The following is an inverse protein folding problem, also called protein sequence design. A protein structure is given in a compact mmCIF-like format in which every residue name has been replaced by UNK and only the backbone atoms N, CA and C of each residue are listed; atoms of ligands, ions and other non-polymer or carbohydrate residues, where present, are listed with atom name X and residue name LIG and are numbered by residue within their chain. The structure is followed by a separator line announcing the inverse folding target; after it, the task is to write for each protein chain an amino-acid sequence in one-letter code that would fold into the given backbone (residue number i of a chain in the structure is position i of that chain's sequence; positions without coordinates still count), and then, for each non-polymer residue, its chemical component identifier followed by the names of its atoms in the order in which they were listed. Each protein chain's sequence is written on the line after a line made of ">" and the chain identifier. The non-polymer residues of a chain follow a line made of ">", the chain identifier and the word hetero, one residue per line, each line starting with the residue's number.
data_IF_396895827026
#
_entry.id   IF_396895827026
#
_cell.length_a   1.000
_cell.length_b   1.000
_cell.length_c   1.000
_cell.angle_alpha   90.00
_cell.angle_beta   90.00
_cell.angle_gamma   90.00
#
_symmetry.space_group_name_H-M   'P 1'
#
loop_
_entity.id
_entity.type
_entity.pdbx_description
1 polymer ?
#
# COMPACT_ATOMS: atom_id res chain seq x y z
N UNK A 1 -0.14 -18.58 4.02
CA UNK A 1 -0.54 -17.65 4.73
C UNK A 1 -0.56 -16.17 4.23
N UNK A 2 -0.03 -15.72 4.07
CA UNK A 2 0.60 -14.72 3.09
C UNK A 2 -0.41 -14.87 1.52
N UNK A 3 -0.50 -15.93 0.95
CA UNK A 3 -1.38 -16.07 -0.34
C UNK A 3 -2.87 -16.05 0.28
N UNK A 4 -3.15 -16.49 1.23
CA UNK A 4 -4.91 -16.40 2.06
C UNK A 4 -5.13 -15.07 1.61
N UNK A 5 -4.34 -14.12 2.54
CA UNK A 5 -4.77 -12.71 2.34
C UNK A 5 -4.49 -12.36 1.29
N UNK A 6 -3.75 -12.28 0.21
CA UNK A 6 -3.93 -11.61 -0.95
C UNK A 6 -5.44 -12.51 -1.47
N UNK A 7 -5.70 -13.54 -1.37
CA UNK A 7 -6.88 -13.83 -2.02
C UNK A 7 -8.08 -13.49 -1.73
N UNK A 8 -8.26 -13.04 0.06
CA UNK A 8 -9.30 -12.30 0.47
C UNK A 8 -9.30 -11.15 0.26
N UNK A 9 -8.09 -9.81 -0.07
CA UNK A 9 -8.18 -8.72 -0.78
C UNK A 9 -8.98 -8.84 -1.98
N UNK A 10 -8.69 -9.89 -2.99
CA UNK A 10 -8.67 -10.01 -4.37
C UNK A 10 -10.36 -10.21 -4.23
N UNK A 11 -10.89 -11.77 -3.27
CA UNK A 11 -12.37 -11.64 -3.25
C UNK A 11 -13.11 -10.41 -2.97
N UNK A 12 -12.63 -9.50 -1.90
CA UNK A 12 -13.39 -8.55 -1.88
C UNK A 12 -13.77 -7.80 -2.22
N UNK A 13 -12.48 -7.37 -3.68
CA UNK A 13 -12.70 -6.51 -4.51
C UNK A 13 -13.72 -6.19 -5.68
N UNK A 14 -13.29 -8.10 -6.28
CA UNK A 14 -14.28 -8.19 -6.59
C UNK A 14 -16.06 -8.28 -6.10
N UNK A 15 -16.51 -8.78 -5.05
CA UNK A 15 -17.65 -8.91 -4.57
C UNK A 15 -17.86 -7.55 -4.52
N UNK A 16 -17.15 -6.59 -4.32
CA UNK A 16 -17.10 -4.77 -4.55
C UNK A 16 -17.21 -4.56 -5.73
N UNK A 17 -17.47 -5.11 -6.79
CA UNK A 17 -17.28 -4.78 -8.23
C UNK A 17 -16.73 -3.83 -8.58
N UNK A 18 -15.19 -3.51 -7.74
CA UNK A 18 -14.20 -2.75 -8.20
C UNK A 18 -13.13 -3.31 -9.23
N UNK A 19 -12.75 -2.27 -9.77
CA UNK A 19 -11.27 -3.02 -10.79
C UNK A 19 -9.88 -2.09 -10.08
N UNK A 20 -9.08 -2.81 -10.72
CA UNK A 20 -8.04 -2.71 -10.04
C UNK A 20 -7.42 -1.10 -10.67
N UNK A 21 -7.79 -0.62 -11.44
CA UNK A 21 -7.77 1.31 -11.67
C UNK A 21 -8.69 1.80 -11.12
N UNK A 22 -9.60 1.50 -10.52
CA UNK A 22 -10.70 1.79 -9.28
C UNK A 22 -9.82 1.94 -8.06
N UNK A 23 -9.61 0.83 -7.09
CA UNK A 23 -8.58 0.87 -6.39
C UNK A 23 -7.71 1.84 -6.47
N UNK A 24 -6.34 1.74 -7.73
CA UNK A 24 -5.06 2.45 -7.68
C UNK A 24 -5.58 4.35 -7.71
N UNK A 25 -6.61 4.36 -8.32
CA UNK A 25 -7.23 5.72 -8.03
C UNK A 25 -7.42 6.12 -6.83
N UNK A 26 -7.89 5.35 -5.96
CA UNK A 26 -8.78 5.52 -4.47
C UNK A 26 -7.62 5.69 -3.31
N UNK A 27 -6.73 4.78 -3.51
CA UNK A 27 -5.30 4.24 -3.08
C UNK A 27 -4.35 5.19 -3.34
N UNK A 28 -3.82 5.62 -4.04
CA UNK A 28 -2.84 5.66 -4.80
C UNK A 28 -1.60 5.13 -4.82
N UNK A 29 -2.03 3.41 -5.02
CA UNK A 29 -1.11 2.22 -4.55
C UNK A 29 -0.94 2.02 -6.66
N UNK A 30 -0.05 1.43 -6.92
CA UNK A 30 0.13 0.89 -8.11
C UNK A 30 -0.42 0.07 -8.79
N UNK A 31 -1.20 -0.51 -9.58
CA UNK A 31 -1.75 -1.65 -10.14
C UNK A 31 -0.98 -2.80 -9.53
N UNK A 32 0.31 -2.83 -10.20
CA UNK A 32 1.64 -3.68 -10.04
C UNK A 32 2.16 -4.14 -8.63
N UNK A 33 1.49 -3.42 -7.63
CA UNK A 33 1.72 -3.65 -6.27
C UNK A 33 -0.15 -3.90 -5.52
N UNK A 34 -0.95 -3.18 -6.13
CA UNK A 34 -2.25 -4.09 -5.91
C UNK A 34 -2.17 -5.57 -6.84
N UNK A 35 -1.80 -5.74 -7.83
CA UNK A 35 -1.53 -7.06 -8.15
C UNK A 35 -0.49 -8.57 -7.36
N UNK A 36 0.31 -7.88 -7.01
CA UNK A 36 1.76 -8.35 -6.25
C UNK A 36 0.97 -8.55 -4.75
N UNK A 37 -0.07 -8.46 -4.17
CA UNK A 37 -0.91 -8.36 -2.53
C UNK A 37 -1.97 -9.34 -3.31
N UNK A 38 -2.74 -8.95 -4.25
CA UNK A 38 -3.48 -9.81 -4.45
C UNK A 38 -2.73 -11.13 -4.45
N UNK A 39 -1.48 -11.50 -4.74
CA UNK A 39 -0.59 -12.79 -5.24
C UNK A 39 0.01 -13.28 -3.75
N UNK A 40 -0.54 -12.55 -2.86
CA UNK A 40 0.21 -12.72 -1.78
C UNK A 40 1.57 -12.28 -1.39
N UNK A 41 2.44 -11.52 -2.48
CA UNK A 41 3.86 -11.13 -2.60
C UNK A 41 3.89 -9.78 -1.66
N UNK A 42 3.94 -9.73 -0.41
CA UNK A 42 4.31 -8.45 0.16
C UNK A 42 5.84 -8.03 0.56
N UNK A 43 6.59 -8.77 -0.28
CA UNK A 43 7.91 -8.24 -0.38
C UNK A 43 8.96 -7.23 -1.42
N UNK A 44 7.40 -6.45 -1.93
CA UNK A 44 7.56 -5.39 -3.10
C UNK A 44 8.44 -4.31 -2.30
N UNK A 45 8.06 -4.03 -1.37
CA UNK A 45 9.07 -3.10 -0.66
C UNK A 45 10.17 -3.31 0.53
N UNK A 46 11.14 -2.82 0.62
CA UNK A 46 12.17 -3.23 1.44
C UNK A 46 11.41 -2.34 3.07
N UNK A 47 10.89 -1.52 2.91
CA UNK A 47 10.13 -0.82 4.16
C UNK A 47 8.81 -1.79 4.44
N UNK A 48 8.82 -2.57 5.72
CA UNK A 48 7.63 -3.13 5.64
C UNK A 48 6.17 -2.46 6.50
N UNK A 49 6.52 -1.26 7.32
CA UNK A 49 5.40 0.08 7.55
C UNK A 49 4.69 0.08 6.19
N UNK A 50 5.52 0.17 4.78
CA UNK A 50 5.02 0.94 3.60
C UNK A 50 3.86 -0.21 3.30
N UNK A 51 4.29 -1.72 3.16
CA UNK A 51 3.50 -2.83 3.29
C UNK A 51 2.24 -2.50 4.27
N UNK A 52 2.48 -2.39 5.33
CA UNK A 52 0.88 -2.33 6.19
C UNK A 52 0.25 -1.33 5.91
N UNK A 53 0.81 0.07 5.33
CA UNK A 53 -0.09 0.89 4.82
C UNK A 53 -0.70 0.51 3.73
N UNK A 54 -0.12 0.10 2.81
CA UNK A 54 -0.66 -0.42 1.44
C UNK A 54 -2.17 -1.45 1.55
N UNK A 55 -1.70 -2.35 2.55
CA UNK A 55 -2.58 -3.01 3.16
C UNK A 55 -4.13 -2.90 3.81
N UNK A 56 -3.78 -1.42 4.41
CA UNK A 56 -4.85 -1.19 5.48
C UNK A 56 -5.40 0.17 4.23
N UNK A 57 -4.78 0.36 3.39
CA UNK A 57 -5.80 1.19 2.52
C UNK A 57 -6.55 0.11 1.51
N UNK A 58 -6.09 -0.44 0.86
CA UNK A 58 -6.43 -1.90 0.03
C UNK A 58 -7.97 -2.21 1.00
N UNK A 59 -7.63 -2.95 2.16
CA UNK A 59 -8.75 -3.20 2.85
C UNK A 59 -9.32 -2.03 2.76
N UNK A 60 -9.14 -1.28 3.66
CA UNK A 60 -10.29 -0.26 3.67
C UNK A 60 -11.17 0.13 2.51
N UNK A 61 -10.81 0.46 1.39
CA UNK A 61 -11.53 0.54 -0.12
C UNK A 61 -12.81 -0.11 -0.48
N UNK A 62 -11.81 -1.91 -0.08
CA UNK A 62 -12.91 -3.14 -0.38
C UNK A 62 -13.43 -3.62 0.84
N UNK A 63 -13.89 -2.68 1.41
CA UNK A 63 -14.74 -2.84 2.78
C UNK A 63 -14.41 -4.38 3.51
N UNK A 64 -13.26 -4.61 3.79
CA UNK A 64 -12.73 -5.39 4.81
C UNK A 64 -12.12 -4.59 5.75
N UNK A 65 -12.47 -5.33 6.74
CA UNK A 65 -12.33 -5.04 8.08
C UNK A 65 -10.13 -4.83 8.31
N UNK A 66 -9.49 -3.89 8.20
CA UNK A 66 -8.09 -3.41 8.02
C UNK A 66 -7.42 -4.02 9.29
N UNK A 67 -7.50 -3.75 10.60
CA UNK A 67 -6.92 -4.25 11.59
C UNK A 67 -7.15 -6.03 11.28
N UNK A 68 -8.06 -6.62 11.38
CA UNK A 68 -8.09 -8.21 11.27
C UNK A 68 -7.02 -8.23 10.18
N UNK A 69 -7.01 -7.59 8.58
CA UNK A 69 -6.36 -7.89 8.11
C UNK A 69 -4.39 -7.78 7.88
N UNK A 70 -4.30 -6.30 9.19
CA UNK A 70 -2.80 -6.02 9.50
C UNK A 70 -2.72 -7.33 10.68
N UNK A 71 -3.48 -7.97 11.48
CA UNK A 71 -3.21 -8.51 12.26
C UNK A 71 -2.62 -9.99 11.49
N UNK A 72 -3.71 -10.47 10.88
CA UNK A 72 -3.02 -11.96 9.79
C UNK A 72 -1.69 -11.60 9.26
N UNK A 73 -1.83 -10.64 8.47
CA UNK A 73 -0.47 -10.38 8.10
C UNK A 73 0.96 -10.86 8.82
N UNK A 74 0.58 -9.66 10.16
CA UNK A 74 1.71 -10.12 11.29
C UNK A 74 2.04 -11.67 11.16
N UNK A 75 0.94 -12.22 11.93
CA UNK A 75 1.29 -13.82 11.54
C UNK A 75 2.24 -14.55 10.83
N UNK A 76 1.40 -13.91 9.58
CA UNK A 76 2.26 -14.31 8.44
C UNK A 76 3.91 -14.54 8.04
N UNK A 77 4.20 -12.93 8.77
CA UNK A 77 5.63 -12.54 8.47
C UNK A 77 6.14 -13.27 10.02
N UNK A 78 5.93 -12.91 11.11
CA UNK A 78 6.03 -13.54 12.35
C UNK A 78 6.89 -15.10 12.38
N UNK A 79 5.95 -16.16 11.22
CA UNK A 79 6.22 -17.70 11.21
C UNK A 79 7.10 -17.75 10.32
N UNK A 80 7.37 -16.51 9.49
CA UNK A 80 8.61 -17.01 7.99
C UNK A 80 9.87 -15.87 9.08
N UNK A 81 9.69 -15.12 9.92
CA UNK A 81 11.06 -15.08 10.76
C UNK A 81 11.68 -16.20 11.55
N UNK A 82 10.64 -16.78 12.55
CA UNK A 82 10.87 -17.92 13.53
C UNK A 82 11.38 -18.80 12.36
N UNK A 83 11.55 -19.31 11.22
CA UNK A 83 11.76 -20.66 10.59
C UNK A 83 13.44 -19.91 9.83
N UNK A 84 13.76 -18.99 9.96
CA UNK A 84 15.24 -18.85 9.70
C UNK A 84 15.76 -18.83 10.78
N UNK A 85 16.88 -19.99 10.71
CA UNK A 85 17.26 -20.63 11.36
C UNK A 85 18.41 -19.59 12.21
N UNK A 86 18.68 -19.26 13.55
CA UNK A 86 20.15 -18.92 13.76
C UNK A 86 21.12 -19.52 13.13
N UNK A 87 21.42 -18.90 12.01
CA UNK A 87 23.20 -18.90 11.09
C UNK A 87 24.04 -18.32 12.86
N UNK A 88 24.50 -19.03 13.71
CA UNK A 88 25.26 -18.63 14.25
C UNK A 88 26.85 -18.78 14.07
N UNK A 89 26.76 -16.89 13.47
CA UNK A 89 28.27 -16.54 13.19
C UNK A 89 28.98 -17.35 14.25
N UNK A 90 29.42 -18.81 13.36
CA UNK A 90 30.62 -18.88 13.91
C UNK A 90 31.98 -18.11 13.74
N UNK A 91 32.41 -17.12 13.89
CA UNK A 91 33.16 -16.10 13.95
C UNK A 91 34.34 -17.28 14.59
N UNK A 92 35.32 -17.86 13.49
CA UNK A 92 36.64 -18.70 14.27
C UNK A 92 37.44 -17.15 14.96
N UNK A 93 37.79 -17.70 15.98
CA UNK A 93 38.45 -17.16 17.28
C UNK A 93 39.69 -17.09 16.82
N UNK A 94 40.37 -15.75 15.78
CA UNK A 94 41.81 -16.00 15.65
C UNK A 94 42.75 -16.00 16.68
N UNK A 95 42.97 -17.01 17.50
CA UNK A 95 44.19 -17.03 18.40
C UNK A 95 46.05 -16.87 17.40
N UNK A 96 46.38 -16.17 17.50
CA UNK A 96 47.93 -15.35 16.61
C UNK A 96 48.55 -14.39 17.68
N UNK A 97 49.65 -14.96 18.18
CA UNK A 97 50.07 -14.44 19.32
C UNK A 97 51.52 -13.80 18.77
N UNK A 98 52.16 -12.92 19.86
CA UNK A 98 53.78 -11.93 19.92
C UNK A 98 53.67 -10.91 19.27
N UNK A 99 54.27 -9.88 20.11
CA UNK A 99 55.08 -8.89 19.47
C UNK A 99 54.72 -7.86 19.73
N UNK A 100 55.26 -7.37 20.82
CA UNK A 100 55.54 -5.90 21.62
C UNK A 100 57.17 -5.82 20.58
N UNK A 101 57.41 -4.23 20.51
CA UNK A 101 58.45 -3.43 20.94
C UNK A 101 58.63 -2.04 20.47
N UNK A 102 58.83 -1.28 21.21
CA UNK A 102 59.66 -0.08 20.91
C UNK A 102 59.38 1.28 20.49
N UNK A 103 59.26 2.25 21.41
CA UNK A 103 58.92 3.64 21.07
C UNK A 103 60.23 4.21 20.37
N UNK A 104 59.72 5.58 19.82
CA UNK A 104 60.76 6.09 19.26
C UNK A 104 60.19 7.44 18.83
N UNK A 105 60.75 8.12 19.76
CA UNK A 105 60.77 10.00 19.63
C UNK A 105 60.70 10.50 18.16
N UNK A 106 59.91 11.41 17.68
CA UNK A 106 60.92 12.89 17.05
C UNK A 106 59.77 13.15 15.82
N UNK A 107 59.13 14.25 15.99
CA UNK A 107 59.43 15.64 15.16
C UNK A 107 59.08 15.83 14.06
N UNK A 108 58.17 16.20 12.90
CA UNK A 108 57.57 17.67 12.84
C UNK A 108 57.16 17.65 11.45
N UNK A 109 55.78 18.51 11.45
CA UNK A 109 55.35 20.10 11.39
C UNK A 109 54.39 19.84 10.68
N UNK A 110 53.59 20.40 11.17
CA UNK A 110 52.79 21.84 11.59
C UNK A 110 51.80 22.33 10.21
N UNK A 111 50.58 23.07 11.01
CA UNK A 111 50.17 23.73 9.93
C UNK A 111 49.29 24.24 11.06
N UNK A 112 48.93 25.75 11.25
CA UNK A 112 48.34 27.11 12.43
C UNK A 112 46.83 26.66 13.05
N UNK A 113 46.34 26.75 14.01
CA UNK A 113 45.62 27.09 14.74
C UNK A 113 45.11 28.53 14.78
N UNK A 114 44.60 29.10 13.93
CA UNK A 114 43.57 30.29 15.05
C UNK A 114 42.31 30.04 14.70
N UNK A 115 41.62 30.00 16.09
CA UNK A 115 40.29 29.76 16.59
C UNK A 115 39.80 30.81 16.59
N UNK A 116 38.41 31.14 15.35
CA UNK A 116 37.29 32.12 16.44
C UNK A 116 35.31 31.19 16.68
N UNK A 117 35.56 31.27 17.93
CA UNK A 117 34.42 31.00 18.33
C UNK A 117 33.11 30.54 17.42
N UNK A 118 32.22 29.42 17.06
CA UNK A 118 30.79 29.99 16.99
C UNK A 118 30.15 28.51 17.69
N UNK A 119 28.99 28.10 18.50
CA UNK A 119 28.46 27.21 19.37
C UNK A 119 27.39 26.71 18.64
N UNK A 120 26.89 25.43 18.80
CA UNK A 120 26.71 24.25 18.51
C UNK A 120 25.74 23.59 17.73
N UNK A 121 25.77 23.20 16.50
CA UNK A 121 25.08 23.25 15.05
C UNK A 121 24.63 21.87 15.27
N UNK A 122 23.01 21.48 15.07
CA UNK A 122 22.17 20.24 14.74
C UNK A 122 23.33 18.91 13.96
N UNK A 123 22.95 17.27 14.57
CA UNK A 123 23.06 16.43 13.98
C UNK A 123 22.68 16.10 12.50
N UNK A 124 23.30 16.58 11.72
CA UNK A 124 23.53 16.58 10.25
C UNK A 124 21.94 15.65 9.61
N UNK A 125 21.39 16.78 9.09
CA UNK A 125 20.64 16.28 7.91
C UNK A 125 20.73 15.49 6.95
N UNK A 126 20.74 13.91 6.85
CA UNK A 126 20.88 13.15 6.14
C UNK A 126 20.17 13.41 4.85
N UNK A 127 21.34 13.77 3.77
CA UNK A 127 20.87 14.31 2.57
C UNK A 127 20.01 12.94 1.47
N UNK A 128 18.86 12.81 1.62
CA UNK A 128 17.73 12.07 0.90
C UNK A 128 17.53 12.79 -0.52
N UNK A 129 17.85 11.97 -1.70
CA UNK A 129 17.40 12.96 -2.79
C UNK A 129 16.13 13.00 -3.44
N UNK A 130 15.33 14.38 -4.02
CA UNK A 130 13.79 13.98 -4.19
C UNK A 130 13.01 13.33 -5.06
N UNK A 131 12.41 12.31 -4.61
CA UNK A 131 12.23 11.16 -4.86
C UNK A 131 11.24 11.49 -6.50
N UNK A 132 10.70 12.30 -7.11
CA UNK A 132 10.12 12.47 -8.07
C UNK A 132 10.58 12.13 -9.75
N UNK A 133 11.74 12.12 -9.59
CA UNK A 133 12.29 11.70 -11.03
C UNK A 133 12.52 10.50 -11.69
N UNK A 134 13.07 9.53 -10.55
CA UNK A 134 13.65 8.14 -10.49
C UNK A 134 12.39 6.94 -11.12
N UNK A 135 11.22 7.31 -11.22
CA UNK A 135 9.79 6.46 -12.18
C UNK A 135 10.04 6.90 -12.93
N UNK A 136 10.45 8.38 -13.97
CA UNK A 136 10.61 8.54 -15.19
C UNK A 136 11.35 7.85 -16.08
N UNK A 137 12.79 7.17 -15.64
CA UNK A 137 13.69 6.44 -16.71
C UNK A 137 13.05 5.02 -16.78
N UNK A 138 12.47 4.57 -16.19
CA UNK A 138 11.74 3.04 -16.22
C UNK A 138 10.93 3.37 -17.66
N UNK A 139 10.73 4.49 -18.24
CA UNK A 139 9.67 4.74 -19.10
C UNK A 139 10.63 4.23 -20.57
N UNK A 140 11.89 4.58 -20.58
CA UNK A 140 12.62 4.90 -21.89
C UNK A 140 13.73 4.01 -22.15
N UNK A 141 13.72 2.77 -21.36
CA UNK A 141 14.57 2.21 -21.65
C UNK A 141 14.05 0.57 -21.38
N UNK A 142 12.95 0.60 -21.74
CA UNK A 142 11.78 -0.91 -22.07
C UNK A 142 11.25 -1.02 -23.49
N UNK A 143 12.19 0.36 -24.76
CA UNK A 143 11.21 0.31 -25.66
C UNK A 143 12.15 -0.98 -26.94
N UNK A 144 12.82 -1.16 -26.82
CA UNK A 144 13.43 -2.30 -27.69
C UNK A 144 13.38 -3.81 -26.89
N UNK A 145 12.01 -4.56 -27.07
CA UNK A 145 12.20 -5.93 -26.89
C UNK A 145 10.40 -6.35 -27.81
N UNK A 146 10.70 -6.24 -28.91
CA UNK A 146 9.23 -7.15 -29.63
C UNK A 146 9.85 -8.57 -29.99
N UNK A 147 8.82 -9.21 -28.76
CA UNK A 147 8.36 -10.80 -29.51
C UNK A 147 7.68 -11.67 -28.53
N UNK A 148 6.40 -11.81 -28.08
CA UNK A 148 5.96 -11.96 -26.99
C UNK A 148 3.95 -12.33 -27.08
N UNK A 149 3.54 -12.62 -27.71
CA UNK A 149 2.01 -12.24 -27.69
C UNK A 149 1.62 -13.43 -26.97
N UNK A 150 0.50 -12.77 -25.37
CA UNK A 150 -0.03 -13.35 -24.51
C UNK A 150 -1.35 -12.43 -24.25
N UNK A 151 -2.27 -12.28 -25.66
CA UNK A 151 -3.53 -12.51 -25.37
C UNK A 151 -4.04 -11.74 -23.83
N UNK A 152 -3.80 -10.99 -23.32
CA UNK A 152 -4.21 -10.35 -22.07
C UNK A 152 -5.33 -9.02 -22.31
N UNK A 153 -4.75 -8.76 -23.37
CA UNK A 153 -5.29 -7.07 -23.44
C UNK A 153 -6.43 -6.83 -24.51
N UNK A 154 -7.14 -7.72 -25.21
CA UNK A 154 -8.09 -7.65 -25.92
C UNK A 154 -9.45 -8.17 -25.70
N UNK A 155 -10.17 -8.57 -24.75
CA UNK A 155 -11.44 -8.67 -24.03
C UNK A 155 -12.49 -7.25 -23.73
N UNK A 156 -11.58 -6.34 -23.24
CA UNK A 156 -12.23 -5.22 -22.72
C UNK A 156 -12.97 -3.77 -23.31
N UNK A 157 -13.09 -4.19 -24.73
CA UNK A 157 -13.49 -2.93 -25.40
C UNK A 157 -14.68 -3.12 -26.31
N UNK A 158 -15.19 -4.37 -25.65
CA UNK A 158 -16.92 -4.46 -25.63
C UNK A 158 -17.80 -4.79 -24.55
N UNK A 159 -17.86 -3.84 -23.79
CA UNK A 159 -19.00 -3.72 -22.71
C UNK A 159 -19.59 -2.47 -22.65
N UNK A 160 -20.14 -1.89 -23.53
CA UNK A 160 -20.76 -0.98 -23.70
C UNK A 160 -22.24 -1.30 -22.68
N UNK A 161 -22.74 0.09 -21.71
CA UNK A 161 -24.15 -0.29 -20.69
C UNK A 161 -23.96 -1.49 -20.00
N UNK A 162 -23.78 -1.23 -19.00
CA UNK A 162 -24.62 -1.49 -17.73
C UNK A 162 -24.49 -1.02 -16.48
N UNK A 163 -24.84 0.36 -16.28
CA UNK A 163 -24.49 0.81 -15.19
C UNK A 163 -25.77 -0.19 -13.51
N UNK A 164 -24.86 -1.12 -13.33
CA UNK A 164 -25.54 -2.38 -11.98
C UNK A 164 -25.48 -1.04 -11.30
N UNK A 165 -26.38 -0.86 -10.59
CA UNK A 165 -26.72 -0.01 -9.57
C UNK A 165 -26.02 -0.06 -8.42
N UNK A 166 -24.91 0.63 -7.45
CA UNK A 166 -24.02 0.08 -6.30
C UNK A 166 -25.67 0.17 -5.57
N UNK A 167 -24.68 -0.99 -4.60
CA UNK A 167 -25.17 -1.51 -2.79
C UNK A 167 -26.31 0.12 -2.80
N UNK A 168 -25.39 1.21 -2.95
CA UNK A 168 -25.62 2.52 -2.29
C UNK A 168 -26.71 3.10 -3.08
N UNK A 169 -26.44 2.69 -4.37
CA UNK A 169 -27.90 3.36 -5.58
C UNK A 169 -28.71 2.78 -4.70
N UNK A 170 -28.93 1.36 -4.51
CA UNK A 170 -30.20 0.65 -4.10
C UNK A 170 -30.84 1.28 -2.62
N UNK A 171 -30.19 1.74 -1.84
CA UNK A 171 -30.58 2.30 -0.81
C UNK A 171 -30.87 3.81 -0.61
N UNK A 172 -30.50 4.36 -1.70
CA UNK A 172 -30.79 5.54 -1.94
C UNK A 172 -31.89 5.87 -3.05
N UNK A 173 -32.43 4.70 -3.64
CA UNK A 173 -33.53 4.57 -4.53
C UNK A 173 -34.74 3.61 -3.81
N UNK A 174 -34.45 3.13 -2.47
CA UNK A 174 -35.34 2.41 -1.91
C UNK A 174 -35.88 3.46 -1.11
N UNK A 175 -35.18 4.82 -0.46
CA UNK A 175 -35.02 5.70 0.79
C UNK A 175 -36.24 6.71 -0.41
N UNK A 176 -36.18 6.67 -1.12
CA UNK A 176 -36.43 7.95 -2.75
C UNK A 176 -38.06 7.34 -2.66
N UNK A 177 -38.42 5.79 -3.18
CA UNK A 177 -39.31 5.05 -3.81
C UNK A 177 -40.39 5.09 -1.96
N UNK A 178 -39.42 4.76 -1.13
CA UNK A 178 -40.65 5.49 0.33
C UNK A 178 -40.84 6.81 0.26
N UNK A 179 -40.35 7.39 0.20
CA UNK A 179 -40.51 8.79 0.48
C UNK A 179 -41.67 9.24 -0.72
N UNK A 180 -41.93 8.40 -1.88
CA UNK A 180 -42.57 9.37 -2.77
C UNK A 180 -43.88 8.40 -2.65
N UNK A 181 -44.06 7.66 -1.91
CA UNK A 181 -45.39 6.20 -1.41
C UNK A 181 -46.17 7.24 -0.83
N UNK A 182 -45.02 7.30 1.01
CA UNK A 182 -45.65 8.32 1.56
C UNK A 182 -46.13 9.92 1.37
N UNK A 183 -45.63 10.54 0.71
CA UNK A 183 -46.64 11.84 -0.43
C UNK A 183 -47.65 11.53 -1.06
N UNK A 184 -47.77 10.30 -1.59
CA UNK A 184 -48.94 10.15 -2.32
C UNK A 184 -50.15 9.69 -1.33
N UNK A 185 -49.85 8.81 -0.14
CA UNK A 185 -50.87 8.57 0.82
C UNK A 185 -51.15 10.17 1.74
N UNK A 186 -49.98 10.38 2.00
CA UNK A 186 -50.65 12.04 2.65
C UNK A 186 -51.90 12.59 2.14
N UNK A 187 -51.28 12.83 0.47
CA UNK A 187 -52.33 13.70 0.10
C UNK A 187 -53.35 13.19 -0.61
N UNK A 188 -53.72 11.62 -0.67
CA UNK A 188 -54.81 11.20 -0.74
C UNK A 188 -56.02 11.38 0.67
N UNK A 189 -55.05 11.09 2.02
CA UNK A 189 -55.42 11.18 2.87
C UNK A 189 -56.31 12.74 3.40
N UNK A 190 -55.01 13.83 2.77
CA UNK A 190 -55.64 14.76 2.70
C UNK A 190 -57.00 15.67 2.68
N UNK A 191 -57.26 15.18 1.51
CA UNK A 191 -58.17 15.08 0.03
C UNK A 191 -59.55 14.58 0.75
N UNK A 192 -59.38 13.47 1.25
CA UNK A 192 -60.20 12.93 1.81
C UNK A 192 -60.52 13.60 3.28
N UNK A 193 -59.63 13.67 4.24
CA UNK A 193 -60.18 14.79 5.19
C UNK A 193 -60.92 15.91 4.96
N UNK A 194 -60.17 16.51 3.67
CA UNK A 194 -60.88 17.74 3.34
C UNK A 194 -62.23 17.54 2.17
N UNK A 195 -62.49 16.35 2.27
CA UNK A 195 -63.98 15.93 1.30
C UNK A 195 -65.39 15.94 2.59
N UNK A 196 -64.42 15.21 3.44
CA UNK A 196 -65.07 15.08 5.02
C UNK A 196 -65.78 15.82 5.52
N UNK A 197 -65.01 17.12 6.09
CA UNK A 197 -65.02 18.22 6.44
C UNK A 197 -66.04 19.11 5.57
N UNK A 198 -65.88 19.04 4.62
CA UNK A 198 -66.66 20.21 3.44
C UNK A 198 -68.09 19.36 3.80
#
# INVERSE_FOLDING_TARGET
>A
MSVEIGRRLRRAREASGLTLEEVERRTRISKRELLAMEQGRFQFHPNPAYVRSCVRAYATVVGENPQRMLNWLQRAQERTTRREPAVRRNLPDGQGNGGELSRSRRRSNGYGRSQSHTKPDDPQQEDYPPQRQVYRRSEREGMEAESGEGEYSRRSRRQASKKKTSVFDKIYSYFLLSGAILLVIATICFLWFRWSNA
#
